data_IF_936133033272
#
_entry.id   IF_936133033272
#
_cell.length_a   1.000
_cell.length_b   1.000
_cell.length_c   1.000
_cell.angle_alpha   90.00
_cell.angle_beta   90.00
_cell.angle_gamma   90.00
#
_symmetry.space_group_name_H-M   'P 1'
#
loop_
_entity.id
_entity.type
_entity.pdbx_description
1 polymer ?
#
# COMPACT_ATOMS: atom_id res chain seq x y z
N UNK A 1 -7.34 -34.11 0.26
CA UNK A 1 -6.86 -33.77 -0.80
C UNK A 1 -8.14 -33.82 -1.46
N UNK A 2 -9.09 -32.08 -1.91
CA UNK A 2 -10.37 -32.36 -2.53
C UNK A 2 -9.95 -31.72 -3.79
N UNK A 3 -9.60 -32.70 -5.28
CA UNK A 3 -9.42 -31.70 -6.65
C UNK A 3 -10.81 -30.55 -6.69
N UNK A 4 -10.36 -29.90 -6.52
CA UNK A 4 -11.08 -28.58 -7.27
C UNK A 4 -11.42 -28.51 -8.57
N UNK A 5 -12.93 -29.06 -8.99
CA UNK A 5 -13.76 -28.97 -10.16
C UNK A 5 -13.51 -27.46 -11.07
N UNK A 6 -13.08 -27.30 -11.65
CA UNK A 6 -13.21 -26.13 -12.39
C UNK A 6 -14.07 -25.42 -12.48
N UNK A 7 -14.68 -24.63 -12.03
CA UNK A 7 -15.59 -23.39 -11.35
C UNK A 7 -15.45 -22.46 -13.05
N UNK A 8 -16.59 -22.79 -14.08
CA UNK A 8 -16.47 -22.13 -15.49
C UNK A 8 -17.09 -20.86 -15.44
N UNK A 9 -16.05 -19.85 -15.60
CA UNK A 9 -16.58 -18.64 -15.07
C UNK A 9 -16.94 -17.97 -16.50
N UNK A 10 -17.91 -17.34 -16.51
CA UNK A 10 -18.50 -16.35 -17.79
C UNK A 10 -17.72 -15.57 -18.33
N UNK A 11 -17.34 -15.00 -19.52
CA UNK A 11 -16.45 -14.53 -20.40
C UNK A 11 -16.49 -12.57 -19.91
N UNK A 12 -17.17 -12.26 -19.25
CA UNK A 12 -17.25 -11.20 -18.78
C UNK A 12 -17.04 -10.97 -17.53
N UNK A 13 -16.00 -12.05 -16.92
CA UNK A 13 -15.54 -12.14 -15.65
C UNK A 13 -14.28 -11.92 -15.99
N UNK A 14 -13.41 -12.71 -16.99
CA UNK A 14 -12.42 -12.56 -17.39
C UNK A 14 -12.03 -11.63 -18.23
N UNK A 15 -13.05 -10.60 -18.45
CA UNK A 15 -12.45 -9.29 -18.90
C UNK A 15 -12.49 -8.31 -18.08
N UNK A 16 -13.48 -8.42 -17.30
CA UNK A 16 -12.90 -7.40 -16.12
C UNK A 16 -12.07 -7.66 -15.00
N UNK A 17 -12.11 -9.28 -14.70
CA UNK A 17 -10.59 -8.87 -14.29
C UNK A 17 -8.98 -8.62 -15.17
N UNK A 18 -9.12 -8.79 -16.49
CA UNK A 18 -8.18 -8.60 -16.98
C UNK A 18 -8.17 -6.85 -17.21
N UNK A 19 -9.57 -6.07 -17.17
CA UNK A 19 -9.32 -4.76 -17.14
C UNK A 19 -8.56 -4.15 -15.34
N UNK A 20 -8.68 -4.63 -14.68
CA UNK A 20 -8.71 -4.64 -13.58
C UNK A 20 -6.93 -4.92 -13.21
N UNK A 21 -6.40 -6.01 -13.69
CA UNK A 21 -4.98 -6.12 -13.72
C UNK A 21 -4.45 -5.11 -15.00
N UNK A 22 -4.54 -5.00 -16.26
CA UNK A 22 -3.93 -4.54 -16.91
C UNK A 22 -4.22 -2.83 -16.97
N UNK A 23 -5.48 -1.95 -16.60
CA UNK A 23 -5.33 -0.97 -16.89
C UNK A 23 -5.54 -0.45 -15.10
N UNK A 24 -6.56 -0.87 -14.63
CA UNK A 24 -6.51 -0.16 -13.09
C UNK A 24 -5.05 -1.02 -12.47
N UNK A 25 -4.12 -1.97 -13.07
CA UNK A 25 -2.66 -2.05 -12.89
C UNK A 25 -2.68 -2.37 -11.49
N UNK A 26 -3.80 -3.42 -10.80
CA UNK A 26 -3.95 -4.21 -9.62
C UNK A 26 -2.89 -5.31 -9.64
N UNK A 27 -2.60 -6.25 -8.75
CA UNK A 27 -2.18 -7.06 -8.70
C UNK A 27 -3.16 -8.34 -8.84
N UNK A 28 -2.34 -9.45 -8.92
CA UNK A 28 -3.45 -10.73 -9.29
C UNK A 28 -4.10 -10.93 -7.39
N UNK A 29 -3.26 -10.78 -6.40
CA UNK A 29 -4.25 -11.22 -5.08
C UNK A 29 -5.39 -10.21 -4.72
N UNK A 30 -4.57 -8.47 -5.40
CA UNK A 30 -6.12 -7.51 -5.19
C UNK A 30 -7.40 -7.76 -6.43
N UNK A 31 -6.53 -8.31 -7.55
CA UNK A 31 -7.75 -8.77 -8.53
C UNK A 31 -8.70 -10.09 -8.07
N UNK A 32 -7.87 -10.95 -7.55
CA UNK A 32 -8.56 -12.05 -6.70
C UNK A 32 -9.45 -11.34 -6.00
N UNK A 33 -9.18 -10.90 -4.70
CA UNK A 33 -10.05 -10.07 -4.24
C UNK A 33 -11.22 -9.36 -4.24
N UNK A 34 -11.36 -8.68 -5.31
CA UNK A 34 -12.32 -7.33 -6.21
C UNK A 34 -13.06 -8.58 -6.98
N UNK A 35 -12.44 -9.78 -7.59
CA UNK A 35 -13.79 -10.72 -8.43
C UNK A 35 -13.72 -12.22 -8.10
N UNK A 36 -13.78 -12.42 -6.39
CA UNK A 36 -13.61 -13.86 -5.80
C UNK A 36 -13.32 -14.71 -7.05
N UNK A 37 -12.12 -14.70 -7.76
CA UNK A 37 -10.88 -15.51 -8.69
C UNK A 37 -10.19 -16.10 -8.40
N UNK A 38 -9.73 -17.47 -7.77
CA UNK A 38 -8.82 -17.73 -6.88
C UNK A 38 -7.13 -17.12 -8.39
N UNK A 39 -6.69 -16.94 -7.76
CA UNK A 39 -5.08 -16.28 -8.30
C UNK A 39 -4.74 -17.32 -9.18
N UNK A 40 -4.14 -18.53 -8.91
CA UNK A 40 -4.24 -19.43 -9.72
C UNK A 40 -4.80 -18.95 -11.02
N UNK A 41 -6.07 -18.79 -11.35
CA UNK A 41 -6.64 -19.74 -12.36
C UNK A 41 -6.39 -17.77 -13.06
N UNK A 42 -6.30 -16.79 -12.50
CA UNK A 42 -5.70 -15.33 -13.29
C UNK A 42 -4.65 -15.80 -13.68
N UNK A 43 -3.76 -16.56 -12.86
CA UNK A 43 -1.90 -16.20 -13.89
C UNK A 43 -2.43 -16.83 -15.06
N UNK A 44 -2.94 -18.54 -15.26
CA UNK A 44 -3.34 -19.16 -16.10
C UNK A 44 -4.07 -18.24 -17.14
N UNK A 45 -5.39 -17.50 -16.60
CA UNK A 45 -6.22 -16.25 -18.22
C UNK A 45 -4.65 -14.91 -18.31
N UNK A 46 -3.97 -14.96 -17.87
CA UNK A 46 -2.75 -14.32 -17.99
C UNK A 46 -2.06 -14.74 -18.55
N UNK A 47 -1.55 -15.85 -18.66
CA UNK A 47 -0.71 -16.39 -19.76
C UNK A 47 -2.06 -16.96 -20.87
N UNK A 48 -2.72 -17.44 -20.89
CA UNK A 48 -3.60 -17.72 -21.99
C UNK A 48 -4.05 -16.38 -23.00
N UNK A 49 -4.12 -15.21 -22.15
CA UNK A 49 -4.98 -13.96 -23.23
C UNK A 49 -3.78 -12.98 -23.31
N UNK A 50 -2.15 -13.60 -23.04
CA UNK A 50 -1.54 -12.32 -22.81
C UNK A 50 -1.76 -11.15 -22.41
N UNK A 51 -1.90 -10.51 -20.77
CA UNK A 51 -2.49 -9.90 -20.10
C UNK A 51 -0.97 -9.22 -19.78
N UNK A 52 -0.04 -9.77 -19.53
CA UNK A 52 1.41 -9.07 -18.89
C UNK A 52 1.96 -8.48 -20.39
N UNK A 53 2.01 -8.40 -21.55
CA UNK A 53 2.13 -8.06 -23.05
C UNK A 53 1.05 -7.05 -23.16
N UNK A 54 -0.49 -7.11 -22.95
CA UNK A 54 -1.35 -6.24 -22.81
C UNK A 54 -1.30 -5.34 -22.23
N UNK A 55 -0.44 -5.06 -20.74
CA UNK A 55 -0.66 -3.90 -19.72
C UNK A 55 1.03 -3.37 -20.19
N UNK A 56 2.13 -3.67 -20.51
CA UNK A 56 3.11 -3.50 -20.92
C UNK A 56 2.85 -2.24 -21.85
N UNK A 57 1.79 -3.19 -23.13
CA UNK A 57 1.96 -1.95 -24.48
C UNK A 57 0.91 -0.64 -24.04
N UNK A 58 -0.31 -1.18 -22.85
CA UNK A 58 -0.90 -0.02 -22.11
C UNK A 58 0.18 0.76 -21.41
N UNK A 59 1.09 0.36 -21.03
CA UNK A 59 2.03 1.58 -19.66
C UNK A 59 2.76 2.61 -20.80
N UNK A 60 3.42 2.21 -22.31
CA UNK A 60 4.25 2.47 -23.27
C UNK A 60 3.58 3.51 -23.73
N UNK A 61 2.12 3.32 -24.09
CA UNK A 61 1.31 4.04 -24.93
C UNK A 61 0.55 4.84 -24.05
N UNK A 62 0.28 4.73 -22.85
CA UNK A 62 0.13 6.17 -21.55
C UNK A 62 0.98 6.90 -21.44
N UNK A 63 2.65 6.41 -21.56
CA UNK A 63 3.54 7.46 -21.39
C UNK A 63 3.95 8.33 -22.52
N UNK A 64 3.69 7.68 -23.87
CA UNK A 64 3.55 8.03 -24.81
C UNK A 64 2.27 9.43 -25.35
N UNK A 65 1.26 9.14 -24.67
CA UNK A 65 0.13 10.22 -24.50
C UNK A 65 0.61 11.30 -24.11
N UNK A 66 1.54 10.87 -22.37
CA UNK A 66 1.58 12.11 -21.55
C UNK A 66 2.75 12.87 -22.23
N UNK A 67 3.73 12.47 -22.87
CA UNK A 67 4.69 13.11 -23.72
C UNK A 67 4.11 13.74 -24.46
N UNK A 68 3.54 13.28 -25.56
CA UNK A 68 2.83 13.90 -26.53
C UNK A 68 1.78 15.06 -26.26
N UNK A 69 1.31 15.24 -25.27
CA UNK A 69 0.97 16.00 -23.95
C UNK A 69 1.02 17.79 -24.01
N UNK A 70 2.11 17.08 -23.29
CA UNK A 70 3.39 18.42 -23.07
C UNK A 70 3.91 18.95 -24.32
N UNK A 71 4.21 18.12 -24.91
CA UNK A 71 4.47 18.63 -26.33
C UNK A 71 3.96 19.23 -27.06
N UNK A 72 2.28 18.93 -27.56
CA UNK A 72 1.21 19.61 -27.68
C UNK A 72 1.16 20.97 -27.54
N UNK A 73 1.27 21.21 -25.79
CA UNK A 73 0.83 22.42 -25.12
C UNK A 73 2.05 23.16 -25.15
N UNK A 74 3.31 22.76 -25.50
CA UNK A 74 4.64 23.37 -25.56
C UNK A 74 4.11 23.96 -26.84
N UNK A 75 4.27 23.71 -27.65
CA UNK A 75 4.15 24.08 -29.38
C UNK A 75 2.63 24.98 -29.85
N UNK A 76 1.39 24.59 -28.39
CA UNK A 76 0.29 25.99 -28.80
C UNK A 76 0.58 26.99 -27.93
N UNK A 77 1.22 27.30 -26.93
CA UNK A 77 1.58 28.10 -26.18
C UNK A 77 2.80 28.89 -27.13
N UNK A 78 3.88 28.24 -27.99
CA UNK A 78 4.96 28.84 -28.69
C UNK A 78 3.76 29.38 -29.62
N UNK A 79 2.97 28.97 -29.95
CA UNK A 79 2.26 29.63 -31.33
C UNK A 79 0.96 30.53 -30.48
N UNK A 80 1.12 30.73 -29.82
CA UNK A 80 -0.23 31.70 -28.76
C UNK A 80 0.81 33.09 -28.87
N UNK A 81 1.81 32.63 -28.10
CA UNK A 81 2.48 34.05 -27.82
C UNK A 81 2.94 34.68 -29.68
N UNK A 82 3.26 34.04 -31.09
CA UNK A 82 3.73 34.49 -31.86
C UNK A 82 2.54 34.99 -32.52
N UNK A 83 1.28 34.28 -32.85
CA UNK A 83 0.02 34.59 -33.40
C UNK A 83 -1.18 35.22 -32.79
N UNK A 84 -1.01 35.42 -31.14
CA UNK A 84 -2.12 36.21 -30.75
C UNK A 84 -3.45 35.63 -30.89
N UNK A 85 -3.51 35.06 -32.03
CA UNK A 85 -4.96 34.50 -32.40
C UNK A 85 -5.60 34.32 -31.36
N UNK A 86 -7.38 34.49 -31.36
CA UNK A 86 -8.09 33.95 -30.51
C UNK A 86 -8.18 32.22 -30.69
N UNK A 87 -8.18 31.80 -32.22
CA UNK A 87 -8.40 30.27 -32.17
C UNK A 87 -7.33 29.36 -31.10
N UNK A 88 -6.07 29.82 -31.44
CA UNK A 88 -4.93 29.11 -30.69
C UNK A 88 -4.83 29.90 -28.77
N UNK A 89 -5.56 30.74 -28.93
CA UNK A 89 -5.84 31.32 -27.67
C UNK A 89 -6.81 30.12 -26.58
N UNK A 90 -8.19 29.41 -27.60
CA UNK A 90 -9.40 28.83 -27.12
C UNK A 90 -8.41 27.75 -26.95
N UNK A 91 -7.42 27.24 -27.62
CA UNK A 91 -6.86 26.27 -28.21
C UNK A 91 -6.06 25.73 -26.56
N UNK A 92 -5.42 26.88 -26.16
CA UNK A 92 -4.76 26.54 -25.27
C UNK A 92 -5.38 26.59 -23.65
N UNK A 93 -6.61 27.83 -23.48
CA UNK A 93 -7.01 27.52 -22.68
C UNK A 93 -7.74 26.47 -22.43
N UNK A 94 -8.20 25.14 -23.18
CA UNK A 94 -8.74 24.17 -22.82
C UNK A 94 -7.67 22.96 -22.90
N UNK A 95 -6.87 23.34 -23.24
CA UNK A 95 -5.64 22.14 -22.81
C UNK A 95 -5.34 22.27 -21.54
N UNK A 96 -4.69 23.40 -21.57
CA UNK A 96 -4.48 24.21 -19.53
C UNK A 96 -5.92 23.77 -18.32
N UNK A 97 -6.56 24.12 -18.73
CA UNK A 97 -7.81 23.50 -18.05
C UNK A 97 -8.23 21.92 -18.05
N UNK A 98 -7.60 21.15 -19.04
CA UNK A 98 -7.47 19.76 -18.55
C UNK A 98 -6.57 19.29 -18.02
N UNK A 99 -5.49 19.86 -18.08
CA UNK A 99 -4.08 19.41 -17.11
C UNK A 99 -4.61 20.34 -16.13
N UNK A 100 -5.18 21.58 -15.96
CA UNK A 100 -5.57 21.26 -13.91
C UNK A 100 -6.49 20.24 -13.51
N UNK A 101 -7.47 19.88 -14.37
CA UNK A 101 -8.43 18.98 -13.97
C UNK A 101 -7.78 17.47 -13.53
N UNK A 102 -6.93 17.12 -14.41
CA UNK A 102 -5.91 15.60 -14.21
C UNK A 102 -5.12 16.56 -12.76
N UNK A 103 -4.42 16.90 -12.75
CA UNK A 103 -3.37 17.00 -11.47
C UNK A 103 -4.83 17.63 -10.23
N UNK A 104 -5.60 17.69 -10.47
CA UNK A 104 -6.76 18.07 -9.23
C UNK A 104 -6.83 16.57 -9.13
N UNK A 105 -7.65 15.71 -9.72
CA UNK A 105 -7.75 13.85 -9.70
C UNK A 105 -6.47 13.56 -9.23
N UNK A 106 -5.26 13.13 -9.73
CA UNK A 106 -3.90 12.81 -8.73
C UNK A 106 -3.53 13.29 -7.68
N UNK A 107 -4.21 14.27 -7.32
CA UNK A 107 -3.62 14.90 -5.95
C UNK A 107 -5.12 14.66 -5.21
N UNK A 108 -5.68 14.42 -5.35
CA UNK A 108 -7.34 13.42 -4.91
C UNK A 108 -6.91 12.17 -4.61
N UNK A 109 -6.49 11.63 -5.68
CA UNK A 109 -6.12 10.09 -5.38
C UNK A 109 -4.75 9.62 -4.72
N UNK A 110 -3.92 10.67 -4.83
CA UNK A 110 -2.83 10.60 -3.64
C UNK A 110 -3.44 10.74 -2.62
N UNK A 111 -4.25 11.55 -1.89
CA UNK A 111 -4.64 11.61 -1.09
C UNK A 111 -5.60 10.80 -0.54
N UNK A 112 -6.43 9.87 -1.52
CA UNK A 112 -6.98 8.80 -1.03
C UNK A 112 -6.16 7.84 -1.11
N UNK A 113 -5.28 7.42 -1.46
CA UNK A 113 -4.15 6.20 -1.29
C UNK A 113 -3.24 6.70 -0.39
N UNK A 114 -3.13 8.01 0.21
CA UNK A 114 -2.64 8.22 1.29
C UNK A 114 -2.96 7.58 2.79
N UNK A 115 -4.41 7.82 2.86
CA UNK A 115 -5.37 7.42 3.48
C UNK A 115 -5.75 5.85 3.49
N UNK A 116 -6.06 5.33 2.37
CA UNK A 116 -5.78 3.92 3.16
C UNK A 116 -4.51 2.81 3.03
N UNK A 117 -3.91 3.62 2.83
CA UNK A 117 -2.10 3.10 3.54
C UNK A 117 -2.48 3.63 5.22
N UNK A 118 -3.03 4.15 5.78
CA UNK A 118 -3.26 4.79 6.88
C UNK A 118 -4.54 3.76 7.58
N UNK A 119 -4.96 3.10 7.17
CA UNK A 119 -6.02 1.84 7.38
C UNK A 119 -5.54 1.77 8.75
N UNK A 120 -5.75 2.04 9.51
CA UNK A 120 -5.34 1.62 11.50
C UNK A 120 -5.01 0.00 11.54
N UNK A 121 -3.73 0.03 12.10
CA UNK A 121 -3.37 -1.07 12.26
C UNK A 121 -4.78 -1.96 13.97
N UNK A 122 -5.49 -2.49 14.23
CA UNK A 122 -6.03 -3.17 14.83
C UNK A 122 -5.17 -3.40 15.84
N UNK A 123 -4.76 -2.57 17.32
CA UNK A 123 -4.58 -2.60 17.83
C UNK A 123 -5.09 -3.56 19.32
N UNK A 124 -5.12 -4.23 19.23
CA UNK A 124 -6.32 -5.87 19.88
C UNK A 124 -5.67 -6.40 21.43
N UNK A 125 -4.30 -6.68 21.29
CA UNK A 125 -3.27 -6.42 22.72
C UNK A 125 -2.34 -5.62 22.95
N UNK A 126 -1.91 -5.72 24.14
CA UNK A 126 -0.59 -5.04 24.70
C UNK A 126 0.64 -5.34 23.88
N UNK A 127 0.73 -6.43 22.90
CA UNK A 127 2.19 -6.83 22.09
C UNK A 127 1.78 -6.45 21.00
N UNK A 128 0.41 -5.96 20.51
CA UNK A 128 0.20 -5.27 19.20
C UNK A 128 0.52 -3.70 19.30
N UNK A 129 0.29 -3.39 20.47
CA UNK A 129 0.49 -1.86 20.49
C UNK A 129 2.18 -1.58 20.71
N UNK A 130 2.75 -2.43 21.62
CA UNK A 130 4.37 -2.32 21.71
C UNK A 130 5.13 -2.73 20.00
N UNK A 131 4.97 -3.54 19.26
CA UNK A 131 4.51 -3.47 18.11
C UNK A 131 4.41 -2.77 16.80
N UNK A 132 3.09 -1.73 16.86
CA UNK A 132 2.79 -0.89 16.40
C UNK A 132 3.69 0.46 16.67
N UNK A 133 3.93 0.61 17.93
CA UNK A 133 4.87 1.58 18.49
C UNK A 133 6.48 1.54 17.83
N UNK A 134 6.92 0.67 18.14
CA UNK A 134 8.24 0.18 17.42
C UNK A 134 8.14 0.62 15.94
N UNK A 135 7.12 0.11 14.95
CA UNK A 135 7.17 0.55 13.64
C UNK A 135 7.16 1.76 13.59
N UNK A 136 6.51 2.71 14.46
CA UNK A 136 6.08 4.24 14.45
C UNK A 136 7.31 4.94 14.25
N UNK A 137 8.04 4.51 15.50
CA UNK A 137 9.40 5.05 15.78
C UNK A 137 10.23 4.85 14.85
N UNK A 138 10.41 3.47 14.07
CA UNK A 138 11.15 3.21 12.89
C UNK A 138 11.17 4.12 11.85
N UNK A 139 9.78 4.23 11.62
CA UNK A 139 9.19 5.12 10.23
C UNK A 139 9.90 6.85 10.56
N UNK A 140 9.59 7.06 11.66
CA UNK A 140 10.06 8.80 12.44
C UNK A 140 11.65 8.70 12.01
N UNK A 141 12.70 8.00 12.55
CA UNK A 141 14.17 7.93 12.47
C UNK A 141 14.53 7.72 11.26
N UNK A 142 13.75 6.64 10.10
CA UNK A 142 14.30 6.62 8.77
C UNK A 142 13.18 8.12 8.02
N UNK A 143 12.22 8.90 8.12
CA UNK A 143 12.15 9.85 7.85
C UNK A 143 13.47 11.13 8.25
N UNK A 144 13.31 10.80 9.36
CA UNK A 144 14.66 11.75 10.21
C UNK A 144 16.03 11.76 8.93
N UNK A 145 16.36 10.40 8.83
CA UNK A 145 17.65 10.04 7.80
C UNK A 145 17.53 10.26 6.79
N UNK A 146 16.10 10.43 6.30
CA UNK A 146 15.91 10.79 4.50
C UNK A 146 16.40 12.59 4.85
N UNK A 147 16.07 13.10 5.63
CA UNK A 147 16.48 14.74 5.59
C UNK A 147 17.39 15.25 6.72
N UNK A 148 18.75 14.81 6.60
CA UNK A 148 19.36 15.12 7.60
C UNK A 148 20.14 16.37 7.98
N UNK A 149 19.63 17.12 7.37
CA UNK A 149 19.50 18.90 7.12
C UNK A 149 18.89 19.48 8.17
N UNK A 150 17.69 18.96 8.23
CA UNK A 150 16.31 19.01 9.06
C UNK A 150 16.46 18.94 10.84
N UNK A 151 17.67 17.93 10.87
CA UNK A 151 17.75 17.18 11.96
C UNK A 151 18.17 18.35 13.53
N UNK A 152 16.87 18.49 14.41
CA UNK A 152 17.77 19.25 15.48
C UNK A 152 17.80 18.50 16.95
N UNK A 153 18.40 18.88 18.02
CA UNK A 153 18.82 18.02 18.71
C UNK A 153 17.40 17.05 19.41
N UNK A 154 16.45 18.18 19.74
CA UNK A 154 14.99 18.10 20.15
C UNK A 154 14.79 16.81 19.88
N UNK A 155 14.27 16.38 18.22
CA UNK A 155 14.16 15.83 17.93
C UNK A 155 14.40 14.32 17.57
N UNK A 156 15.97 14.28 17.72
CA UNK A 156 16.76 13.19 18.39
C UNK A 156 16.56 12.74 19.88
N UNK A 157 16.11 13.87 20.76
CA UNK A 157 15.52 13.55 22.06
C UNK A 157 14.62 12.31 22.16
N UNK A 158 13.40 13.36 21.60
CA UNK A 158 12.25 13.02 21.60
C UNK A 158 12.38 11.48 20.68
N UNK A 159 12.89 11.04 19.83
CA UNK A 159 13.06 9.36 19.25
C UNK A 159 13.56 8.72 20.48
N UNK A 160 15.05 8.98 21.34
CA UNK A 160 15.68 8.13 22.07
C UNK A 160 14.33 8.27 23.46
N UNK A 161 13.61 9.40 23.85
CA UNK A 161 12.87 8.88 24.73
C UNK A 161 11.53 7.46 24.50
N UNK A 162 11.20 7.71 23.45
CA UNK A 162 10.04 7.23 22.53
C UNK A 162 10.60 5.25 22.32
N UNK A 163 12.21 5.26 22.25
CA UNK A 163 12.41 4.13 22.08
C UNK A 163 12.94 3.41 23.73
N UNK A 164 13.13 4.27 24.60
CA UNK A 164 12.84 3.65 25.92
C UNK A 164 11.78 3.25 26.75
N UNK A 165 11.00 3.94 26.05
CA UNK A 165 9.62 3.51 26.17
C UNK A 165 9.08 2.22 25.85
N UNK A 166 9.05 2.18 24.21
CA UNK A 166 9.20 0.83 23.78
C UNK A 166 9.89 -0.39 24.60
N UNK A 167 10.96 -0.44 25.01
CA UNK A 167 12.09 -1.07 26.08
C UNK A 167 11.34 -1.43 27.15
N UNK A 168 11.01 -0.57 28.04
CA UNK A 168 10.22 -0.85 29.17
C UNK A 168 9.11 -1.63 29.14
N UNK A 169 7.90 -1.00 27.77
CA UNK A 169 7.06 -1.88 27.61
C UNK A 169 7.17 -3.26 27.27
N UNK A 170 8.20 -3.55 26.45
CA UNK A 170 8.72 -5.19 26.36
C UNK A 170 9.17 -5.62 27.62
N UNK A 171 10.05 -5.10 28.38
CA UNK A 171 10.02 -5.83 29.57
C UNK A 171 9.40 -5.88 30.58
N UNK A 172 7.81 -5.19 30.42
CA UNK A 172 6.57 -5.12 31.53
C UNK A 172 6.21 -6.64 30.90
N UNK A 173 6.05 -7.15 29.66
CA UNK A 173 5.66 -8.23 29.14
C UNK A 173 6.43 -9.34 28.98
N UNK A 174 7.66 -9.14 29.79
CA UNK A 174 8.28 -10.71 29.60
C UNK A 174 8.22 -10.78 31.10
N UNK A 175 8.01 -9.95 31.97
CA UNK A 175 7.90 -9.85 33.54
C UNK A 175 6.32 -10.86 33.79
N UNK A 176 5.26 -10.51 33.12
CA UNK A 176 4.06 -10.95 32.93
C UNK A 176 3.99 -12.31 32.26
N UNK A 177 5.09 -12.45 31.74
CA UNK A 177 5.21 -13.99 31.02
C UNK A 177 5.44 -14.90 32.11
N UNK A 178 6.31 -14.36 32.60
CA UNK A 178 7.87 -15.72 33.36
C UNK A 178 6.89 -16.22 35.01
N UNK A 179 5.67 -15.02 35.82
CA UNK A 179 4.90 -15.28 36.80
C UNK A 179 4.02 -16.35 36.45
N UNK A 180 3.45 -16.33 35.49
CA UNK A 180 2.51 -17.31 35.03
C UNK A 180 2.75 -18.95 34.64
N UNK A 181 3.84 -19.09 35.08
CA UNK A 181 4.92 -20.88 34.95
C UNK A 181 5.28 -20.92 36.27
N UNK A 182 4.23 -20.79 37.34
CA UNK A 182 4.47 -21.21 38.57
C UNK A 182 3.70 -22.36 39.35
N UNK A 183 3.69 -23.19 38.87
CA UNK A 183 2.81 -24.58 38.65
C UNK A 183 4.00 -25.28 39.52
N UNK A 184 4.43 -25.28 40.65
CA UNK A 184 5.28 -26.42 41.22
C UNK A 184 4.50 -27.60 41.47
N UNK A 185 5.13 -28.66 40.59
CA UNK A 185 4.61 -29.99 41.19
C UNK A 185 5.10 -30.77 42.45
N UNK A 186 4.58 -29.99 43.60
CA UNK A 186 4.81 -30.85 44.74
C UNK A 186 3.68 -30.45 45.83
N UNK A 187 3.04 -31.87 45.27
CA UNK A 187 1.51 -32.28 46.17
C UNK A 187 1.17 -33.50 46.10
N UNK A 188 1.83 -34.46 44.84
CA UNK A 188 0.97 -35.40 44.44
C UNK A 188 1.46 -36.54 45.16
N UNK A 189 2.94 -36.82 45.81
CA UNK A 189 3.51 -37.85 46.58
C UNK A 189 3.06 -37.20 47.98
N UNK A 190 3.38 -36.10 48.41
CA UNK A 190 2.82 -35.83 49.86
C UNK A 190 1.57 -36.64 49.99
N UNK A 191 0.30 -36.68 49.28
CA UNK A 191 -0.87 -36.62 49.21
C UNK A 191 -0.77 -38.84 49.70
N UNK A 192 -0.28 -39.12 48.79
CA UNK A 192 0.08 -40.83 48.57
C UNK A 192 0.64 -41.70 50.07
N UNK A 193 1.80 -40.63 50.68
CA UNK A 193 2.12 -41.44 52.08
C UNK A 193 1.36 -40.93 53.01
N UNK A 194 0.45 -40.68 52.98
CA UNK A 194 -1.15 -40.78 54.11
C UNK A 194 -1.84 -41.47 54.18
N UNK A 195 -1.69 -42.43 53.48
CA UNK A 195 -2.73 -43.60 53.28
C UNK A 195 -2.00 -45.19 53.13
N UNK A 196 -1.08 -45.03 53.83
CA UNK A 196 -0.09 -46.46 53.98
C UNK A 196 -0.39 -46.23 55.56
#
# INVERSE_FOLDING_TARGET
MALDAGREYPPETVWHAQELYCVARLTFDQVAEETDVAVSTLKRWSATYGWRDKREKLAQAEADLQADTIMARSVMLKKLIVSQDAQTGFAVSALESLAMKQAEAARAQKLMSAATRNELRPIRTKEDAVAALEEAVELKLNSMLQSPQDLDFKAVQDVRKAMELVAEMKAVETKEKDDGRGVRGTNIEAMLDALR
#
